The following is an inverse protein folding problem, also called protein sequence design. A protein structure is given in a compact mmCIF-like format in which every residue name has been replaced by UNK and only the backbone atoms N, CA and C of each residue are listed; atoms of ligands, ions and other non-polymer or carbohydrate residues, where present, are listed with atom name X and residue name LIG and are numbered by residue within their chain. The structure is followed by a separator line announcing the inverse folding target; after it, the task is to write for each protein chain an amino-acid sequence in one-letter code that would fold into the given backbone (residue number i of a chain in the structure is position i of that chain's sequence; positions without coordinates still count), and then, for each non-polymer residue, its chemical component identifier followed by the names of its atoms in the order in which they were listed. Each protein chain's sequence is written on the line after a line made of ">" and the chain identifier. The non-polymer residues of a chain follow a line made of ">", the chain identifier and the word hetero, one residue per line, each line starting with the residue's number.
data_IF_808078005084
#
_entry.id   IF_808078005084
#
_cell.length_a   1.000
_cell.length_b   1.000
_cell.length_c   1.000
_cell.angle_alpha   90.00
_cell.angle_beta   90.00
_cell.angle_gamma   90.00
#
_symmetry.space_group_name_H-M   'P 1'
#
loop_
_entity.id
_entity.type
_entity.pdbx_description
1 polymer ?
#
# COMPACT_ATOMS: atom_id res chain seq x y z
N UNK A 1 1.15 25.81 1.73
CA UNK A 1 -0.56 26.21 1.89
C UNK A 1 -1.33 24.63 2.09
N UNK A 2 -1.46 24.28 2.78
CA UNK A 2 -1.50 22.91 3.52
C UNK A 2 -3.21 22.26 3.27
N UNK A 3 -3.51 21.77 2.60
CA UNK A 3 -5.04 21.41 2.40
C UNK A 3 -6.08 20.73 3.75
N UNK A 4 -6.49 21.25 4.29
CA UNK A 4 -7.46 20.82 5.50
C UNK A 4 -7.96 19.01 5.65
N UNK A 5 -7.24 18.48 6.94
CA UNK A 5 -7.89 17.02 6.54
C UNK A 5 -9.56 16.42 6.39
N UNK A 6 -10.48 17.39 6.60
CA UNK A 6 -11.61 17.61 6.82
C UNK A 6 -12.70 17.33 5.32
N UNK A 7 -11.56 18.14 3.84
CA UNK A 7 -12.69 17.54 2.91
C UNK A 7 -13.26 16.49 2.73
N UNK A 8 -13.80 16.30 2.17
CA UNK A 8 -14.67 14.91 2.20
C UNK A 8 -14.04 14.67 0.80
N UNK A 9 -13.69 13.34 0.67
CA UNK A 9 -12.98 12.21 -0.49
C UNK A 9 -13.96 12.37 -1.77
N UNK A 10 -14.68 13.35 -1.99
CA UNK A 10 -15.81 13.00 -2.84
C UNK A 10 -15.03 14.09 -4.18
N UNK A 11 -13.86 14.63 -3.83
CA UNK A 11 -14.04 15.86 -5.30
C UNK A 11 -13.05 15.23 -5.96
N UNK A 12 -12.57 13.62 -6.16
CA UNK A 12 -11.50 12.84 -6.96
C UNK A 12 -11.81 12.25 -7.85
N UNK A 13 -12.76 11.66 -8.00
CA UNK A 13 -13.02 10.55 -9.06
C UNK A 13 -14.78 10.30 -9.62
N UNK A 14 -14.42 10.75 -11.30
CA UNK A 14 -15.72 10.46 -12.26
C UNK A 14 -17.03 11.96 -11.83
N UNK A 15 -16.69 12.35 -13.17
CA UNK A 15 -17.59 13.73 -13.29
C UNK A 15 -18.37 14.06 -12.91
N UNK A 16 -19.83 13.02 -13.03
CA UNK A 16 -20.68 12.79 -11.95
C UNK A 16 -21.19 11.68 -11.54
N UNK A 17 -21.86 11.91 -10.21
CA UNK A 17 -21.60 10.97 -9.14
C UNK A 17 -22.73 10.14 -9.26
N UNK A 18 -22.60 8.91 -9.22
CA UNK A 18 -24.12 7.86 -9.78
C UNK A 18 -23.54 7.12 -8.30
N UNK A 19 -25.07 6.65 -8.52
CA UNK A 19 -24.74 5.09 -7.45
C UNK A 19 -24.32 4.02 -8.08
N UNK A 20 -23.53 3.23 -7.41
CA UNK A 20 -22.32 2.35 -7.82
C UNK A 20 -23.21 0.70 -7.91
N UNK A 21 -24.73 0.76 -7.46
CA UNK A 21 -25.00 -0.32 -8.04
C UNK A 21 -26.39 -0.48 -8.71
N UNK A 22 -26.89 0.84 -9.12
CA UNK A 22 -28.04 0.66 -10.26
C UNK A 22 -27.70 1.54 -11.00
N UNK A 23 -26.47 2.60 -10.99
CA UNK A 23 -26.43 3.43 -11.61
C UNK A 23 -27.41 4.84 -12.41
N UNK A 24 -28.30 5.07 -11.28
CA UNK A 24 -28.71 6.22 -10.95
C UNK A 24 -27.90 7.50 -10.91
N UNK A 25 -28.44 8.79 -11.26
CA UNK A 25 -27.47 9.83 -11.37
C UNK A 25 -27.72 10.79 -9.77
N UNK A 26 -26.76 10.95 -9.08
CA UNK A 26 -26.75 11.60 -7.80
C UNK A 26 -27.90 12.61 -7.87
N UNK A 27 -27.96 13.82 -9.56
CA UNK A 27 -28.62 15.04 -9.16
C UNK A 27 -29.75 14.16 -9.47
N UNK A 28 -30.66 12.91 -9.23
CA UNK A 28 -31.69 12.73 -9.44
C UNK A 28 -32.34 11.38 -8.11
N UNK A 29 -31.21 11.93 -7.20
CA UNK A 29 -31.86 11.56 -5.55
C UNK A 29 -31.68 12.43 -5.12
N UNK A 30 -33.14 12.72 -4.19
CA UNK A 30 -33.76 13.49 -3.83
C UNK A 30 -32.81 13.99 -2.46
N UNK A 31 -32.91 14.96 -1.82
CA UNK A 31 -31.98 15.94 -0.82
C UNK A 31 -32.50 14.98 0.12
N UNK A 32 -34.27 14.44 0.73
CA UNK A 32 -34.23 13.67 1.51
C UNK A 32 -33.79 12.01 1.82
N UNK A 33 -33.03 11.98 0.46
CA UNK A 33 -32.46 10.54 0.62
C UNK A 33 -30.90 10.60 0.73
N UNK A 34 -30.37 11.33 1.30
CA UNK A 34 -28.92 11.17 1.76
C UNK A 34 -27.76 10.19 2.36
N UNK A 35 -28.51 8.94 2.70
CA UNK A 35 -27.68 7.88 3.23
C UNK A 35 -28.05 6.90 2.24
N UNK A 36 -29.12 6.73 1.31
CA UNK A 36 -29.73 5.47 0.59
C UNK A 36 -30.26 5.59 -0.67
N UNK A 37 -30.13 5.17 -1.56
CA UNK A 37 -30.57 5.27 -3.13
C UNK A 37 -31.92 4.80 -2.96
N UNK A 38 -32.41 5.47 -3.03
CA UNK A 38 -34.21 5.11 -3.36
C UNK A 38 -34.57 4.72 -4.46
N UNK A 39 -33.96 4.16 -5.34
CA UNK A 39 -34.25 3.16 -6.43
C UNK A 39 -33.88 1.69 -6.11
N UNK A 40 -32.47 1.35 -5.31
CA UNK A 40 -32.09 0.37 -4.68
C UNK A 40 -32.02 -0.47 -3.49
N UNK A 41 -32.04 0.34 -2.93
CA UNK A 41 -31.24 0.86 -1.18
C UNK A 41 -29.67 1.04 -0.97
N UNK A 42 -29.35 0.99 -1.94
CA UNK A 42 -27.90 0.92 -1.66
C UNK A 42 -27.41 2.04 -0.94
N UNK A 43 -26.68 1.65 -0.01
CA UNK A 43 -25.85 2.73 1.13
C UNK A 43 -25.08 3.40 0.17
N UNK A 44 -25.35 4.82 0.44
CA UNK A 44 -24.47 6.09 -0.09
C UNK A 44 -23.33 7.02 1.48
N UNK A 45 -23.95 6.65 2.24
CA UNK A 45 -22.88 7.10 2.87
C UNK A 45 -21.67 6.61 3.80
N UNK A 46 -21.75 5.10 4.06
CA UNK A 46 -20.47 4.41 4.38
C UNK A 46 -19.69 3.62 3.03
N UNK A 47 -18.79 4.47 2.65
CA UNK A 47 -17.66 4.45 1.45
C UNK A 47 -16.14 4.18 2.39
N UNK A 48 -15.79 3.37 3.18
CA UNK A 48 -14.90 2.97 3.47
C UNK A 48 -13.86 3.04 2.70
N UNK A 49 -12.59 3.28 2.55
CA UNK A 49 -11.60 3.59 1.52
C UNK A 49 -11.26 1.78 1.66
N UNK A 50 -11.33 0.88 0.67
CA UNK A 50 -11.61 -0.02 0.42
C UNK A 50 -9.96 -0.20 -0.30
N UNK A 51 -9.16 -1.32 -0.23
CA UNK A 51 -8.14 -1.33 -1.21
C UNK A 51 -8.97 -2.32 -2.95
N UNK A 52 -7.89 -2.39 -3.66
CA UNK A 52 -8.22 -2.73 -4.97
C UNK A 52 -8.25 -4.84 -4.14
N UNK A 53 -7.65 -4.80 -3.86
CA UNK A 53 -7.66 -6.59 -3.44
C UNK A 53 -8.72 -6.62 -2.36
N UNK A 54 -9.27 -6.36 -1.87
CA UNK A 54 -10.56 -6.11 -0.92
C UNK A 54 -11.47 -6.10 -1.73
N UNK A 55 -11.87 -5.27 -3.26
CA UNK A 55 -12.68 -4.66 -3.93
C UNK A 55 -13.14 -6.58 -4.57
N UNK A 56 -12.12 -6.72 -5.20
CA UNK A 56 -11.97 -8.15 -6.04
C UNK A 56 -12.07 -9.13 -5.11
N UNK A 57 -12.15 -9.15 -3.99
CA UNK A 57 -12.37 -10.69 -2.79
C UNK A 57 -10.91 -11.01 -2.41
N UNK A 58 -9.68 -10.90 -2.92
CA UNK A 58 -8.74 -11.42 -2.92
C UNK A 58 -8.30 -11.91 -1.62
N UNK A 59 -8.56 -10.94 -0.19
CA UNK A 59 -8.40 -11.96 0.61
C UNK A 59 -8.94 -12.60 1.60
N UNK A 60 -10.22 -13.25 0.66
CA UNK A 60 -11.21 -14.34 1.23
C UNK A 60 -10.32 -15.39 0.46
N UNK A 61 -9.57 -15.41 -0.76
CA UNK A 61 -8.55 -16.57 -1.03
C UNK A 61 -7.78 -17.29 -0.24
N UNK A 62 -8.12 -18.79 0.05
CA UNK A 62 -7.03 -19.46 0.79
C UNK A 62 -5.78 -19.22 0.30
N UNK A 63 -4.61 -19.30 1.21
CA UNK A 63 -3.16 -18.87 0.58
C UNK A 63 -3.07 -19.96 -0.02
N UNK A 64 -1.98 -19.22 -1.33
CA UNK A 64 -1.33 -20.20 -1.90
C UNK A 64 -0.31 -21.22 -1.69
N UNK A 65 -0.03 -22.21 -1.48
CA UNK A 65 1.50 -22.47 -0.82
C UNK A 65 2.56 -22.21 -1.60
N UNK A 66 2.26 -22.52 -2.82
CA UNK A 66 2.83 -22.14 -3.59
C UNK A 66 3.97 -20.83 -3.92
N UNK A 67 2.58 -20.05 -3.75
CA UNK A 67 3.01 -18.40 -3.73
C UNK A 67 3.60 -18.03 -2.50
N UNK A 68 3.38 -18.97 -1.20
CA UNK A 68 4.04 -18.38 -0.14
C UNK A 68 5.30 -18.75 0.02
N UNK A 69 5.64 -19.87 -0.72
CA UNK A 69 6.64 -20.70 -0.32
C UNK A 69 8.05 -20.25 -2.08
N UNK A 70 6.94 -19.51 -2.60
CA UNK A 70 8.01 -18.78 -3.96
C UNK A 70 8.67 -17.31 -2.90
N UNK A 71 7.63 -16.66 -2.20
CA UNK A 71 7.49 -15.44 -1.49
C UNK A 71 8.71 -15.60 -0.50
N UNK A 72 8.72 -16.64 0.06
CA UNK A 72 9.78 -16.83 1.53
C UNK A 72 10.79 -17.22 0.47
N UNK A 73 11.56 -17.80 -0.59
CA UNK A 73 12.60 -17.54 -0.94
C UNK A 73 13.01 -16.22 -1.75
N UNK A 74 12.31 -15.57 -2.33
CA UNK A 74 12.95 -14.25 -2.60
C UNK A 74 12.93 -13.43 -2.01
N UNK A 75 12.32 -13.49 -0.84
CA UNK A 75 12.91 -12.56 0.69
C UNK A 75 13.78 -12.74 1.04
N UNK A 76 14.28 -14.61 1.41
CA UNK A 76 15.59 -15.20 2.13
C UNK A 76 16.94 -14.54 1.08
N UNK A 77 16.37 -14.64 -0.16
CA UNK A 77 17.24 -13.98 -1.58
C UNK A 77 17.61 -12.27 -1.10
N UNK A 78 16.69 -11.53 -1.08
CA UNK A 78 16.58 -10.70 -0.80
C UNK A 78 17.39 -9.73 0.71
N UNK A 79 16.85 -10.90 1.92
CA UNK A 79 17.80 -10.53 3.05
C UNK A 79 19.43 -11.03 2.92
N UNK A 80 19.92 -12.20 2.20
CA UNK A 80 21.07 -12.72 2.21
C UNK A 80 21.94 -11.51 1.19
N UNK A 81 21.10 -11.20 0.21
CA UNK A 81 21.72 -9.87 -0.36
C UNK A 81 22.24 -8.65 0.29
N UNK A 82 21.64 -8.54 1.22
CA UNK A 82 21.67 -7.20 1.82
C UNK A 82 22.59 -7.20 2.72
N UNK A 83 22.52 -8.47 3.53
CA UNK A 83 23.08 -8.73 4.89
C UNK A 83 25.03 -9.02 4.38
N UNK A 84 25.30 -10.00 2.65
CA UNK A 84 26.06 -9.77 2.45
C UNK A 84 27.06 -8.17 1.76
N UNK A 85 26.07 -7.26 1.62
CA UNK A 85 26.65 -5.81 1.51
C UNK A 85 27.24 -4.98 2.94
N UNK A 86 26.49 -5.60 4.10
CA UNK A 86 26.62 -4.95 5.44
C UNK A 86 27.91 -5.55 5.85
N UNK A 87 28.12 -6.98 5.37
CA UNK A 87 29.78 -7.73 5.82
C UNK A 87 30.58 -7.32 5.16
N UNK A 88 30.81 -7.04 3.86
CA UNK A 88 31.38 -6.31 2.75
C UNK A 88 31.76 -5.21 3.07
N UNK A 89 30.99 -3.98 3.84
CA UNK A 89 31.23 -2.48 4.16
C UNK A 89 32.18 -2.84 5.26
N UNK A 90 31.13 -3.74 6.59
CA UNK A 90 32.20 -4.42 7.68
C UNK A 90 33.82 -4.26 7.66
N UNK A 91 34.11 -5.10 6.35
CA UNK A 91 35.26 -5.70 6.37
C UNK A 91 35.95 -5.15 5.70
N UNK A 92 35.72 -4.25 4.95
CA UNK A 92 36.32 -3.51 4.09
C UNK A 92 36.51 -2.23 4.99
N UNK A 93 35.59 -1.59 5.54
CA UNK A 93 36.08 -0.86 6.82
C UNK A 93 37.03 -0.97 8.38
N UNK A 94 36.95 -2.24 8.50
CA UNK A 94 38.22 -3.53 9.79
C UNK A 94 39.38 -3.49 9.08
N UNK A 95 39.57 -4.04 7.58
CA UNK A 95 40.78 -4.01 6.91
C UNK A 95 41.34 -2.59 6.60
N UNK A 96 40.43 -1.60 6.27
CA UNK A 96 40.84 0.14 5.98
C UNK A 96 41.67 0.32 7.03
N UNK A 97 41.16 0.20 8.34
CA UNK A 97 41.41 0.52 9.61
C UNK A 97 42.71 -0.02 10.34
N UNK A 98 42.48 -1.48 10.42
CA UNK A 98 43.62 -2.36 10.04
C UNK A 98 45.07 -1.82 9.30
N UNK A 99 44.99 -1.57 8.20
CA UNK A 99 46.13 -1.20 7.27
C UNK A 99 46.75 0.58 7.88
N UNK A 100 45.53 1.29 7.75
CA UNK A 100 45.91 2.56 8.33
C UNK A 100 46.83 2.87 9.53
N UNK A 101 46.37 1.69 10.26
CA UNK A 101 47.05 1.82 11.99
C UNK A 101 48.48 1.24 11.62
N UNK A 102 48.56 0.26 10.97
CA UNK A 102 50.07 -0.61 10.63
C UNK A 102 51.17 0.70 9.67
N UNK A 103 49.99 1.29 8.55
CA UNK A 103 50.97 2.36 7.89
C UNK A 103 51.60 3.41 9.09
N UNK A 104 50.54 4.10 10.05
CA UNK A 104 50.89 4.61 11.19
C UNK A 104 52.00 4.36 12.19
N UNK A 105 51.95 3.21 12.62
CA UNK A 105 53.23 2.14 13.06
C UNK A 105 54.30 2.33 12.65
N UNK A 106 54.38 2.57 11.28
CA UNK A 106 55.37 1.85 10.23
C UNK A 106 56.23 3.47 10.34
N UNK A 107 55.71 4.77 10.60
CA UNK A 107 56.51 5.74 10.30
C UNK A 107 56.94 6.56 11.97
#
# INVERSE_FOLDING_TARGET
>A
MALPREAPALVRRHVRRRCVQCGLSAEAIPASSLYECPRCGCDLASRPPRSYAEMEGLFDLPPDPAVEDARRRVNAEAAAARWLVVLLGVAGLSGGALAAAVMLAAR
#
